data_IF_415872531085
#
_entry.id   IF_415872531085
#
_cell.length_a   1.000
_cell.length_b   1.000
_cell.length_c   1.000
_cell.angle_alpha   90.00
_cell.angle_beta   90.00
_cell.angle_gamma   90.00
#
_symmetry.space_group_name_H-M   'P 1'
#
loop_
_entity.id
_entity.type
_entity.pdbx_description
1 polymer ?
#
# COMPACT_ATOMS: atom_id res chain seq x y z
N UNK A 1 -4.14 5.71 -5.28
CA UNK A 1 -2.73 6.15 -4.14
C UNK A 1 -2.87 5.68 -2.74
N UNK A 2 -4.05 5.72 -1.99
CA UNK A 2 -4.65 5.41 -0.75
C UNK A 2 -4.29 4.14 -0.48
N UNK A 3 -4.81 3.16 -1.40
CA UNK A 3 -4.85 1.40 -1.44
C UNK A 3 -3.58 0.78 -1.44
N UNK A 4 -2.93 1.81 -1.99
CA UNK A 4 -1.40 0.94 -1.64
C UNK A 4 -1.00 0.96 -0.18
N UNK A 5 -1.32 1.71 0.12
CA UNK A 5 -0.76 1.26 1.79
C UNK A 5 -1.38 0.94 2.83
N UNK A 6 -2.67 0.62 2.24
CA UNK A 6 -3.93 -0.45 3.28
C UNK A 6 -3.69 -1.82 2.54
N UNK A 7 -3.93 -2.13 1.11
CA UNK A 7 -4.49 -2.98 0.63
C UNK A 7 -3.08 -4.52 1.10
N UNK A 8 -2.15 -4.12 0.73
CA UNK A 8 -1.02 -4.95 0.67
C UNK A 8 -0.47 -5.27 2.40
N UNK A 9 -0.58 -4.42 3.40
CA UNK A 9 -0.39 -4.27 4.44
C UNK A 9 -1.51 -5.76 5.07
N UNK A 10 -2.43 -5.04 4.80
CA UNK A 10 -4.09 -5.54 5.51
C UNK A 10 -3.83 -6.82 4.80
N UNK A 11 -3.57 -7.60 3.83
CA UNK A 11 -3.47 -8.73 3.41
C UNK A 11 -2.46 -9.40 3.35
N UNK A 12 -1.17 -8.91 3.99
CA UNK A 12 0.33 -9.98 4.17
C UNK A 12 -0.60 -9.53 6.16
N UNK A 13 -0.85 -9.44 6.54
CA UNK A 13 -0.78 -9.20 8.27
C UNK A 13 -1.98 -10.13 8.46
N UNK A 14 -3.02 -10.34 7.94
CA UNK A 14 -4.57 -10.67 7.76
C UNK A 14 -5.21 -10.19 9.01
N UNK A 15 -5.68 -8.68 8.56
CA UNK A 15 -6.54 -8.19 9.58
C UNK A 15 -6.99 -7.25 8.72
N UNK A 16 -8.03 -6.85 9.51
CA UNK A 16 -9.10 -5.67 9.27
C UNK A 16 -8.51 -4.57 9.14
N UNK A 17 -8.85 -3.34 8.12
CA UNK A 17 -8.48 -2.25 8.34
C UNK A 17 -7.97 -1.31 8.99
N UNK A 18 -8.95 -1.13 10.12
CA UNK A 18 -8.73 -0.45 11.44
C UNK A 18 -7.46 -1.24 12.50
N UNK A 19 -7.03 -2.43 11.79
CA UNK A 19 -5.67 -2.99 12.79
C UNK A 19 -4.47 -2.26 12.38
N UNK A 20 -4.73 -1.57 11.02
CA UNK A 20 -3.31 -0.39 10.55
C UNK A 20 -3.25 0.11 11.28
N UNK A 21 -4.44 0.92 12.03
CA UNK A 21 -3.65 1.91 12.95
C UNK A 21 -3.09 1.76 14.08
N UNK A 22 -2.68 0.34 14.83
CA UNK A 22 -2.49 0.33 15.91
C UNK A 22 -0.48 -0.11 15.45
N UNK A 23 -0.27 0.30 16.78
CA UNK A 23 1.39 -0.26 16.58
C UNK A 23 2.03 0.79 15.91
N UNK A 24 3.10 0.04 15.09
CA UNK A 24 3.99 0.41 13.96
C UNK A 24 3.67 0.55 12.69
N UNK A 25 1.79 -0.32 12.19
CA UNK A 25 1.43 -0.65 11.29
C UNK A 25 1.41 0.87 10.64
N UNK A 26 0.78 1.79 11.65
CA UNK A 26 0.29 3.02 10.61
C UNK A 26 1.13 3.52 9.76
N UNK A 27 2.33 3.62 10.72
CA UNK A 27 3.87 4.48 10.28
C UNK A 27 4.14 3.59 8.72
N UNK A 28 3.96 2.07 9.10
CA UNK A 28 4.67 1.53 7.56
C UNK A 28 3.91 1.86 6.62
N UNK A 29 2.32 1.99 6.72
CA UNK A 29 1.57 2.40 5.65
C UNK A 29 1.89 3.67 5.12
N UNK A 30 2.13 4.38 6.18
CA UNK A 30 2.44 5.82 5.77
C UNK A 30 3.77 5.78 4.29
N UNK A 31 4.67 4.97 4.93
CA UNK A 31 5.46 4.82 4.12
C UNK A 31 5.67 4.39 2.94
N UNK A 32 5.01 3.05 2.83
CA UNK A 32 4.71 2.46 1.85
C UNK A 32 4.05 3.34 0.67
N UNK A 33 2.81 4.53 1.17
CA UNK A 33 2.37 5.05 0.44
C UNK A 33 2.89 6.23 -0.11
N UNK A 34 3.88 6.50 1.01
CA UNK A 34 4.69 8.13 0.39
C UNK A 34 5.83 7.64 -0.70
N UNK A 35 6.36 6.41 -0.68
CA UNK A 35 7.22 5.90 -1.86
C UNK A 35 6.51 5.76 -3.42
N UNK A 36 5.04 5.51 -3.41
CA UNK A 36 4.34 5.52 -4.13
C UNK A 36 4.48 7.27 -4.75
N UNK A 37 3.63 8.03 -3.84
CA UNK A 37 3.16 9.41 -3.96
C UNK A 37 5.13 10.26 -4.39
N UNK A 38 5.87 9.47 -4.13
CA UNK A 38 7.08 9.81 -4.34
C UNK A 38 7.55 9.82 -5.83
N UNK A 39 6.81 8.66 -6.54
CA UNK A 39 6.96 8.09 -7.88
C UNK A 39 5.89 8.91 -8.77
N UNK A 40 4.61 8.90 -7.92
CA UNK A 40 4.21 9.78 -9.05
C UNK A 40 4.68 11.14 -9.06
N UNK A 41 4.50 12.15 -8.30
CA UNK A 41 5.27 13.67 -8.25
C UNK A 41 6.52 13.64 -9.17
N UNK A 42 7.28 12.49 -9.22
CA UNK A 42 8.55 12.42 -10.65
C UNK A 42 8.10 12.57 -11.85
N UNK A 43 6.85 11.70 -12.03
CA UNK A 43 6.39 11.68 -13.27
C UNK A 43 5.11 12.68 -13.58
N UNK A 44 4.93 13.49 -12.84
CA UNK A 44 4.56 14.79 -12.88
C UNK A 44 2.98 14.77 -12.35
N UNK A 45 2.25 14.07 -11.62
CA UNK A 45 1.49 13.94 -11.59
C UNK A 45 1.36 14.95 -10.10
N UNK A 46 0.11 15.66 -10.13
CA UNK A 46 0.25 16.59 -8.41
C UNK A 46 -0.66 15.83 -7.94
N UNK A 47 -0.03 15.80 -6.53
CA UNK A 47 -0.54 15.28 -5.17
C UNK A 47 -0.97 16.57 -4.21
N UNK A 48 -1.35 16.15 -3.27
CA UNK A 48 -1.48 16.88 -1.81
C UNK A 48 -0.21 16.33 -1.59
N UNK A 49 0.10 17.58 0.05
CA UNK A 49 1.22 17.38 1.15
C UNK A 49 1.34 15.65 1.12
N UNK A 50 2.35 15.65 1.76
CA UNK A 50 2.81 14.25 2.50
C UNK A 50 1.96 14.44 3.80
N UNK A 51 1.79 15.68 4.71
CA UNK A 51 1.11 15.61 5.97
C UNK A 51 -0.44 15.60 5.50
N UNK A 52 -1.23 15.90 4.26
CA UNK A 52 -2.43 15.87 3.89
C UNK A 52 -2.74 14.23 3.61
N UNK A 53 -1.93 13.75 2.59
CA UNK A 53 -2.17 12.48 2.52
C UNK A 53 -2.04 11.57 3.42
N UNK A 54 -0.99 11.59 4.07
CA UNK A 54 -1.22 10.65 5.66
C UNK A 54 -2.80 11.16 6.41
N UNK A 55 -2.89 11.95 6.35
CA UNK A 55 -4.60 12.36 7.36
C UNK A 55 -5.72 12.03 6.26
N UNK A 56 -5.73 11.43 5.15
CA UNK A 56 -6.52 10.84 4.06
C UNK A 56 -6.07 9.73 4.13
N UNK A 57 -5.13 9.35 4.37
CA UNK A 57 -4.79 7.60 5.15
C UNK A 57 -5.71 7.23 6.17
N UNK A 58 -5.64 8.23 7.21
CA UNK A 58 -6.11 7.53 8.41
C UNK A 58 -7.70 7.93 8.43
N UNK A 59 -7.89 9.10 7.69
CA UNK A 59 -9.72 9.31 7.23
C UNK A 59 -10.16 7.82 6.91
N UNK A 60 -9.54 7.18 6.29
CA UNK A 60 -10.24 6.19 5.02
C UNK A 60 -9.83 4.49 5.75
N UNK A 61 -8.85 4.62 6.45
CA UNK A 61 -8.46 3.35 7.14
C UNK A 61 -9.86 3.22 8.68
N UNK A 62 -9.86 4.45 9.01
CA UNK A 62 -11.01 4.85 10.14
C UNK A 62 -12.49 4.22 9.60
N UNK A 63 -12.49 4.84 8.57
CA UNK A 63 -14.21 4.78 8.22
C UNK A 63 -14.69 3.31 7.34
N UNK A 64 -12.98 2.39 7.07
CA UNK A 64 -13.72 1.44 6.53
C UNK A 64 -12.84 0.07 7.89
N UNK A 65 -13.02 1.05 9.16
CA UNK A 65 -11.80 0.22 10.20
C UNK A 65 -12.72 -1.73 10.11
N UNK A 66 -13.68 -1.59 9.65
CA UNK A 66 -14.32 -3.33 9.85
C UNK A 66 -14.24 -4.07 8.37
N UNK A 67 -13.73 -3.22 7.71
CA UNK A 67 -13.46 -3.75 6.42
C UNK A 67 -12.48 -4.73 6.41
N UNK A 68 -12.78 -6.28 5.64
CA UNK A 68 -11.54 -6.71 5.10
C UNK A 68 -11.01 -6.45 3.68
N UNK A 69 -10.11 -6.00 3.00
CA UNK A 69 -9.61 -5.28 2.05
C UNK A 69 -9.86 -6.59 0.62
N UNK A 70 -10.24 -6.47 -0.28
CA UNK A 70 -10.42 -7.10 -1.51
C UNK A 70 -8.99 -8.50 -1.10
N UNK A 71 -8.16 -7.65 -1.41
CA UNK A 71 -6.72 -8.18 -1.59
C UNK A 71 -6.25 -9.28 -0.13
N UNK A 72 -6.78 -8.77 1.14
CA UNK A 72 -7.05 -9.92 2.14
C UNK A 72 -8.08 -10.73 1.42
N UNK A 73 -9.18 -10.93 0.87
CA UNK A 73 -10.42 -12.31 0.80
C UNK A 73 -9.23 -12.88 -0.54
N UNK A 74 -8.82 -12.34 -1.67
CA UNK A 74 -7.98 -12.87 -2.61
C UNK A 74 -6.85 -13.69 -1.75
N UNK A 75 -6.40 -13.29 -1.13
CA UNK A 75 -5.29 -14.17 -0.03
C UNK A 75 -6.10 -15.30 0.69
N UNK A 76 -7.17 -15.18 1.62
CA UNK A 76 -7.63 -16.11 2.33
C UNK A 76 -8.23 -17.05 1.41
N UNK A 77 -8.84 -16.92 0.27
CA UNK A 77 -9.59 -17.80 -0.97
C UNK A 77 -8.74 -18.40 -2.03
N UNK A 78 -7.44 -18.18 -1.49
CA UNK A 78 -6.17 -18.75 -2.79
C UNK A 78 -6.46 -18.50 -4.27
N UNK A 79 -7.06 -17.06 -4.29
CA UNK A 79 -7.38 -16.39 -5.73
C UNK A 79 -5.79 -15.55 -5.71
N UNK A 80 -5.38 -15.07 -7.32
CA UNK A 80 -4.38 -14.25 -7.24
C UNK A 80 -4.38 -12.93 -7.01
N UNK A 81 -3.79 -12.38 -6.42
CA UNK A 81 -4.11 -10.92 -5.93
C UNK A 81 -3.38 -9.90 -7.23
N UNK A 82 -4.06 -8.20 -6.82
CA UNK A 82 -3.52 -7.00 -8.04
C UNK A 82 -2.24 -7.07 -7.56
N UNK A 83 -1.38 -7.59 -6.85
CA UNK A 83 -0.22 -6.86 -6.26
C UNK A 83 0.67 -6.43 -6.82
N UNK A 84 0.96 -7.23 -8.18
CA UNK A 84 1.79 -6.38 -9.43
C UNK A 84 1.18 -5.39 -9.88
N UNK A 85 -0.09 -4.91 -10.10
CA UNK A 85 -0.84 -4.07 -10.41
C UNK A 85 -0.60 -2.82 -9.44
N UNK A 86 -0.66 -2.88 -8.27
CA UNK A 86 -0.18 -2.13 -6.73
C UNK A 86 1.06 -1.44 -6.94
N UNK A 87 2.09 -2.21 -5.89
CA UNK A 87 3.14 -2.23 -5.35
C UNK A 87 4.02 -2.43 -6.80
N UNK A 88 4.09 -3.61 -7.44
CA UNK A 88 4.60 -4.10 -8.84
C UNK A 88 4.84 -2.83 -9.79
N UNK A 89 3.82 -1.89 -9.79
CA UNK A 89 3.48 -0.87 -10.53
C UNK A 89 4.60 0.51 -10.22
N UNK A 90 4.58 0.48 -9.01
CA UNK A 90 5.21 1.49 -7.96
C UNK A 90 6.57 1.12 -8.62
N UNK A 91 7.55 -0.14 -8.18
CA UNK A 91 8.28 -0.81 -8.13
C UNK A 91 8.85 -0.41 -9.41
N UNK A 92 7.97 -0.84 -10.81
CA UNK A 92 9.00 -0.66 -12.08
C UNK A 92 8.76 0.82 -12.45
N UNK A 93 7.93 2.26 -11.92
CA UNK A 93 8.25 2.43 -12.52
C UNK A 93 9.27 3.95 -11.66
N UNK A 94 9.11 3.24 -10.34
CA UNK A 94 10.46 4.08 -9.26
C UNK A 94 12.10 3.14 -9.96
N UNK A 95 12.24 2.10 -10.64
CA UNK A 95 13.42 1.79 -11.06
C UNK A 95 13.74 2.79 -12.84
N UNK A 96 12.82 2.92 -13.09
CA UNK A 96 13.06 4.00 -14.36
C UNK A 96 13.08 5.34 -13.86
N UNK A 97 12.79 5.55 -12.78
CA UNK A 97 13.21 6.91 -12.01
C UNK A 97 14.34 7.56 -11.73
N UNK A 98 14.79 6.36 -11.43
CA UNK A 98 16.14 5.46 -10.00
C UNK A 98 15.50 6.21 -9.17
N UNK A 99 14.56 5.85 -8.71
CA UNK A 99 13.65 5.78 -6.80
C UNK A 99 14.02 4.89 -6.55
N UNK A 100 14.26 4.44 -5.30
CA UNK A 100 14.53 3.28 -4.93
C UNK A 100 13.00 3.37 -4.32
N UNK A 101 12.19 1.95 -4.02
CA UNK A 101 10.72 1.83 -3.28
C UNK A 101 11.32 0.63 -2.36
N UNK A 102 12.01 0.64 -1.57
CA UNK A 102 12.05 -1.11 -0.76
C UNK A 102 10.45 -1.49 -0.31
N UNK A 103 10.02 -0.76 0.36
CA UNK A 103 9.09 -1.19 0.99
C UNK A 103 8.08 -1.77 0.02
N UNK A 104 7.55 -1.02 -1.10
CA UNK A 104 6.83 -1.79 -1.89
C UNK A 104 7.28 -2.86 -3.05
N UNK A 105 8.46 -3.19 -2.91
CA UNK A 105 9.51 -4.11 -3.40
C UNK A 105 9.40 -5.47 -2.35
N UNK A 106 9.50 -5.07 -1.04
CA UNK A 106 9.45 -6.22 -0.18
C UNK A 106 7.97 -7.18 -0.27
N UNK A 107 6.91 -5.71 0.00
CA UNK A 107 5.51 -6.57 -0.44
C UNK A 107 5.01 -7.37 -1.47
N UNK A 108 5.67 -6.70 -2.97
CA UNK A 108 5.65 -7.38 -3.72
C UNK A 108 6.19 -8.81 -4.14
N UNK A 109 7.15 -8.71 -2.94
CA UNK A 109 7.83 -10.22 -3.21
C UNK A 109 6.70 -11.24 -2.08
N UNK A 110 6.45 -10.60 -0.71
CA UNK A 110 5.92 -11.50 0.40
C UNK A 110 4.05 -11.80 -0.26
N UNK A 111 3.72 -10.79 -1.18
CA UNK A 111 2.51 -11.28 -1.29
C UNK A 111 2.71 -11.74 -2.52
N UNK A 112 3.44 -11.72 -3.55
CA UNK A 112 3.46 -12.71 -4.40
C UNK A 112 4.07 -14.66 -4.17
N UNK A 113 4.19 -14.68 -3.06
CA UNK A 113 4.77 -16.24 -2.52
C UNK A 113 3.24 -16.48 -2.23
N UNK A 114 2.59 -15.49 -1.69
CA UNK A 114 1.52 -16.30 -0.98
C UNK A 114 -0.01 -16.38 -2.25
N UNK A 115 0.70 -16.44 -3.55
CA UNK A 115 -0.73 -16.85 -4.83
C UNK A 115 -0.14 -18.13 -5.42
#
# INVERSE_FOLDING_TARGET
>A
MINVGINPLAALCGIKNGELLDGNLFEEACAVMLEAACVARFEGVSLDSDEELVENLRQVITHTSENECSMLQDVRNGRKTEIEMICGEVVKRGERAGLPCPRNSLLLTQISSLN
#
